data_IF_749434106680
#
_entry.id   IF_749434106680
#
_cell.length_a   1.000
_cell.length_b   1.000
_cell.length_c   1.000
_cell.angle_alpha   90.00
_cell.angle_beta   90.00
_cell.angle_gamma   90.00
#
_symmetry.space_group_name_H-M   'P 1'
#
loop_
_entity.id
_entity.type
_entity.pdbx_description
1 polymer ?
#
# COMPACT_ATOMS: atom_id res chain seq x y z
N UNK A 1 47.08 -16.08 2.90
CA UNK A 1 46.46 -15.08 1.85
C UNK A 1 45.06 -14.23 2.93
N UNK A 2 45.23 -13.36 3.24
CA UNK A 2 44.09 -12.62 4.48
C UNK A 2 42.60 -12.69 3.39
N UNK A 3 41.65 -13.31 3.87
CA UNK A 3 40.66 -12.97 3.70
C UNK A 3 39.78 -11.42 3.78
N UNK A 4 40.15 -10.40 2.28
CA UNK A 4 39.14 -9.33 2.49
C UNK A 4 38.05 -9.48 2.98
N UNK A 5 37.70 -9.63 4.22
CA UNK A 5 36.83 -9.22 4.76
C UNK A 5 36.00 -8.22 4.59
N UNK A 6 34.81 -8.30 3.66
CA UNK A 6 33.93 -6.79 3.03
C UNK A 6 34.08 -6.32 3.74
N UNK A 7 34.02 -4.81 4.24
CA UNK A 7 33.18 -4.21 5.81
C UNK A 7 31.64 -3.75 5.88
N UNK A 8 31.37 -4.52 4.24
CA UNK A 8 29.81 -3.97 4.22
C UNK A 8 28.91 -4.08 5.39
N UNK A 9 28.08 -3.48 5.65
CA UNK A 9 27.23 -3.39 6.37
C UNK A 9 25.90 -3.67 6.09
N UNK A 10 24.87 -4.55 5.87
CA UNK A 10 23.97 -4.81 5.22
C UNK A 10 22.30 -4.81 6.39
N UNK A 11 21.72 -4.24 5.79
CA UNK A 11 20.49 -4.26 6.52
C UNK A 11 19.30 -4.91 5.82
N UNK A 12 18.17 -5.71 6.02
CA UNK A 12 17.12 -5.92 5.29
C UNK A 12 15.68 -5.20 6.21
N UNK A 13 14.75 -5.16 5.77
CA UNK A 13 13.64 -4.63 6.50
C UNK A 13 12.63 -5.46 5.58
N UNK A 14 11.32 -5.26 6.06
CA UNK A 14 9.98 -5.69 5.36
C UNK A 14 8.91 -4.47 5.55
N UNK A 15 8.15 -4.20 4.58
CA UNK A 15 6.90 -2.71 4.85
C UNK A 15 5.66 -3.51 4.47
N UNK A 16 4.69 -3.36 5.16
CA UNK A 16 3.45 -3.35 4.72
C UNK A 16 2.84 -2.76 3.74
N UNK A 17 1.79 -3.09 2.80
CA UNK A 17 0.93 -2.60 2.19
C UNK A 17 -0.46 -1.60 3.50
N UNK A 18 -0.67 -0.63 2.73
CA UNK A 18 -1.77 0.05 3.48
C UNK A 18 -2.55 0.06 2.19
N UNK A 19 -4.36 0.12 2.84
CA UNK A 19 -5.52 0.33 1.74
C UNK A 19 -6.16 1.65 2.66
N UNK A 20 -6.23 2.65 1.78
CA UNK A 20 -7.30 3.70 2.75
C UNK A 20 -9.17 3.58 2.57
N UNK A 21 -9.39 3.83 3.85
CA UNK A 21 -10.96 3.58 4.42
C UNK A 21 -11.15 5.40 3.93
N UNK A 22 -10.21 6.16 4.50
CA UNK A 22 -10.91 7.23 4.34
C UNK A 22 -9.68 7.93 3.24
N UNK A 23 -10.30 8.23 2.07
CA UNK A 23 -9.22 8.17 0.98
C UNK A 23 -8.48 9.71 0.98
N UNK A 24 -6.98 9.77 0.74
CA UNK A 24 -5.98 10.56 0.37
C UNK A 24 -6.64 10.80 -0.87
N UNK A 25 -6.56 12.28 -1.28
CA UNK A 25 -6.35 12.67 -2.74
C UNK A 25 -6.03 14.22 -2.71
N UNK A 26 -5.17 14.77 -3.72
CA UNK A 26 -4.91 16.33 -3.72
C UNK A 26 -3.98 16.49 -2.73
N UNK A 27 -3.13 17.49 -2.80
CA UNK A 27 -1.50 17.91 -2.08
C UNK A 27 -1.65 19.52 -2.41
N UNK A 28 -1.48 19.83 -1.14
CA UNK A 28 -1.13 21.69 -1.14
C UNK A 28 0.08 22.41 -1.22
N UNK A 29 1.17 21.13 -1.44
CA UNK A 29 2.43 21.21 -1.26
C UNK A 29 2.83 20.20 -2.27
N UNK A 30 3.48 20.23 -3.46
CA UNK A 30 4.08 19.20 -4.02
C UNK A 30 5.71 18.43 -3.69
N UNK A 31 6.34 19.22 -3.63
CA UNK A 31 7.80 18.91 -3.06
C UNK A 31 7.50 18.39 -1.68
N UNK A 32 6.71 19.15 -0.81
CA UNK A 32 6.98 18.53 0.86
C UNK A 32 5.97 17.45 0.64
N UNK A 33 4.93 16.90 -0.62
CA UNK A 33 3.81 16.28 -0.18
C UNK A 33 2.91 16.90 0.95
N UNK A 34 2.75 17.46 1.28
CA UNK A 34 1.42 18.06 1.83
C UNK A 34 0.09 17.80 1.23
N UNK A 35 -0.59 17.15 1.72
CA UNK A 35 -2.22 16.87 1.40
C UNK A 35 -2.87 17.86 1.82
N UNK A 36 -3.76 18.06 1.90
CA UNK A 36 -5.40 19.04 1.09
C UNK A 36 -6.13 18.36 2.46
N UNK A 37 -6.29 16.82 2.80
CA UNK A 37 -6.74 16.48 4.21
C UNK A 37 -6.35 15.27 4.75
N UNK A 38 -6.50 15.17 5.87
CA UNK A 38 -6.32 13.78 6.22
C UNK A 38 -6.71 12.28 6.30
N UNK A 39 -6.34 11.49 6.46
CA UNK A 39 -7.38 10.02 5.89
C UNK A 39 -6.72 8.80 6.52
N UNK A 40 -7.17 8.14 6.55
CA UNK A 40 -7.06 6.47 7.27
C UNK A 40 -7.13 5.84 6.41
N UNK A 41 -6.06 4.75 6.99
CA UNK A 41 -6.01 3.27 6.10
C UNK A 41 -5.98 2.47 7.17
N UNK A 42 -6.04 1.05 6.55
CA UNK A 42 -5.93 -0.47 7.40
C UNK A 42 -4.82 -0.53 6.74
N UNK A 43 -3.90 -1.00 7.39
CA UNK A 43 -2.61 -1.85 7.24
C UNK A 43 -2.43 -3.29 7.07
N UNK A 44 -2.39 -3.82 6.00
CA UNK A 44 -2.35 -5.23 5.54
C UNK A 44 -1.26 -6.04 5.93
N UNK A 45 -1.71 -7.31 6.35
CA UNK A 45 -0.49 -8.56 6.81
C UNK A 45 0.47 -8.63 5.94
N UNK A 46 1.63 -8.41 6.38
CA UNK A 46 2.78 -8.81 5.53
C UNK A 46 3.26 -10.45 4.67
N UNK A 47 2.58 -11.32 5.55
CA UNK A 47 2.37 -12.82 5.04
C UNK A 47 2.22 -12.62 3.52
N UNK A 48 1.16 -11.75 3.14
CA UNK A 48 0.23 -11.85 1.77
C UNK A 48 1.03 -10.71 1.43
N UNK A 49 1.61 -9.36 1.35
CA UNK A 49 1.63 -8.46 1.02
C UNK A 49 2.62 -7.72 1.35
N UNK A 50 3.85 -7.42 0.78
CA UNK A 50 5.01 -6.77 1.27
C UNK A 50 5.96 -6.51 0.61
N UNK A 51 6.54 -5.31 1.28
CA UNK A 51 7.44 -5.04 0.16
C UNK A 51 8.82 -5.27 1.31
N UNK A 52 10.61 -5.84 0.53
CA UNK A 52 11.10 -5.96 1.16
C UNK A 52 11.99 -5.21 0.81
N UNK A 53 13.14 -4.38 1.79
CA UNK A 53 14.52 -3.96 0.96
C UNK A 53 15.63 -4.03 1.88
N UNK A 54 16.87 -4.74 0.77
CA UNK A 54 18.71 -4.54 1.77
C UNK A 54 19.02 -3.29 1.73
N UNK A 55 19.59 -2.79 2.30
CA UNK A 55 20.75 -1.74 2.17
C UNK A 55 22.07 -2.06 2.70
N UNK A 56 22.96 -1.87 1.92
CA UNK A 56 24.27 -2.06 2.24
C UNK A 56 24.88 -1.06 2.22
N UNK A 57 25.93 -0.43 2.86
CA UNK A 57 27.12 0.53 2.89
C UNK A 57 27.96 -0.12 3.12
N UNK A 58 29.36 0.16 2.11
CA UNK A 58 30.55 0.08 2.23
C UNK A 58 31.44 1.02 1.78
N UNK A 59 32.90 1.39 2.35
CA UNK A 59 34.21 2.47 1.93
C UNK A 59 34.33 1.60 0.40
N UNK A 60 34.66 0.88 -0.24
CA UNK A 60 34.81 -0.09 -1.24
C UNK A 60 33.42 0.45 -2.62
N UNK A 61 32.06 0.89 -2.28
CA UNK A 61 31.07 1.60 -3.00
C UNK A 61 32.00 2.95 -3.35
N UNK A 62 31.92 2.74 -5.08
CA UNK A 62 32.03 3.88 -5.59
C UNK A 62 31.02 4.78 -5.83
N UNK A 63 29.91 4.56 -5.84
CA UNK A 63 28.32 5.11 -6.15
C UNK A 63 27.55 4.84 -5.55
N UNK A 64 26.30 5.32 -5.42
CA UNK A 64 25.03 4.99 -4.86
C UNK A 64 24.44 4.58 -5.92
N UNK A 65 23.65 3.08 -5.47
CA UNK A 65 22.99 2.32 -6.66
C UNK A 65 21.68 1.93 -5.75
N UNK A 66 20.59 1.61 -6.35
CA UNK A 66 19.26 0.87 -6.52
C UNK A 66 18.69 0.18 -7.25
N UNK A 67 18.29 -0.63 -7.36
CA UNK A 67 17.83 -2.08 -7.93
C UNK A 67 16.23 -2.25 -7.58
N UNK A 68 15.29 -2.02 -8.19
CA UNK A 68 13.61 -2.25 -8.19
C UNK A 68 13.00 -3.47 -8.90
N UNK A 69 12.82 -4.01 -8.31
CA UNK A 69 11.98 -5.48 -8.71
C UNK A 69 13.45 -6.41 -9.74
N UNK A 70 14.58 -6.24 -9.14
CA UNK A 70 15.41 -6.92 -9.76
C UNK A 70 16.57 -6.11 -11.31
N UNK A 71 15.88 -5.01 -11.40
CA UNK A 71 16.12 -4.12 -12.56
C UNK A 71 16.44 -2.74 -11.78
N UNK A 72 18.29 -2.54 -11.97
CA UNK A 72 18.90 -1.01 -11.79
C UNK A 72 18.06 -0.07 -12.38
N UNK A 73 17.76 0.99 -11.47
CA UNK A 73 17.17 1.85 -11.47
C UNK A 73 18.06 3.69 -11.11
N UNK A 74 17.35 4.46 -12.19
CA UNK A 74 18.32 5.81 -11.49
C UNK A 74 17.95 6.13 -10.10
N UNK A 75 19.11 6.63 -8.90
CA UNK A 75 18.71 6.80 -7.71
C UNK A 75 18.68 8.59 -7.51
N UNK A 76 19.22 9.12 -8.60
CA UNK A 76 18.91 10.98 -8.65
C UNK A 76 17.35 11.12 -8.74
N UNK A 77 16.19 10.05 -8.58
CA UNK A 77 14.83 10.70 -8.24
C UNK A 77 14.69 11.38 -7.12
N UNK A 78 14.41 13.00 -7.28
CA UNK A 78 14.05 13.86 -6.17
C UNK A 78 13.31 13.59 -4.97
N UNK A 79 12.35 12.64 -5.13
CA UNK A 79 11.29 11.42 -3.85
C UNK A 79 12.72 11.03 -3.14
N UNK A 80 13.04 10.37 -3.74
CA UNK A 80 14.31 9.37 -3.36
C UNK A 80 15.30 9.92 -2.59
N UNK A 81 16.11 10.91 -3.11
CA UNK A 81 16.93 11.96 -2.57
C UNK A 81 16.45 12.78 -1.40
N UNK A 82 14.58 13.13 -1.41
CA UNK A 82 14.69 13.83 0.07
C UNK A 82 14.59 12.55 0.95
N UNK A 83 14.07 11.59 0.81
CA UNK A 83 14.10 10.56 2.07
C UNK A 83 15.68 10.40 2.47
N UNK A 84 17.14 9.99 1.28
CA UNK A 84 18.21 9.95 1.54
C UNK A 84 18.25 11.33 2.10
N UNK A 85 18.28 12.49 2.36
CA UNK A 85 19.04 13.71 2.86
C UNK A 85 18.80 13.36 4.30
N UNK A 86 17.04 13.14 4.68
CA UNK A 86 16.37 13.34 5.69
C UNK A 86 17.18 12.54 6.76
N UNK A 87 17.19 11.32 6.05
CA UNK A 87 17.76 10.30 6.85
C UNK A 87 19.12 10.78 7.30
N UNK A 88 20.18 11.10 6.38
CA UNK A 88 21.55 11.48 6.92
C UNK A 88 21.58 12.88 7.98
N UNK A 89 20.69 13.95 7.30
CA UNK A 89 20.27 15.09 7.97
C UNK A 89 20.48 14.15 10.03
N UNK A 90 19.10 13.34 10.12
CA UNK A 90 19.02 13.17 11.48
C UNK A 90 20.04 12.04 12.18
N UNK A 91 20.48 11.52 11.33
CA UNK A 91 22.19 10.39 11.60
C UNK A 91 23.12 11.93 12.34
N UNK A 92 23.39 12.65 11.45
CA UNK A 92 24.43 13.55 11.74
C UNK A 92 23.77 14.41 12.96
N UNK A 93 22.86 14.57 13.23
CA UNK A 93 22.32 15.18 14.47
C UNK A 93 22.39 14.15 15.82
N UNK A 94 22.05 12.43 15.74
CA UNK A 94 22.23 11.96 16.61
C UNK A 94 23.59 11.71 17.08
N UNK A 95 24.59 11.67 15.85
CA UNK A 95 25.97 11.71 16.51
C UNK A 95 26.73 13.03 17.21
N UNK A 96 26.00 14.07 16.79
CA UNK A 96 26.69 15.01 17.59
C UNK A 96 25.89 15.40 18.74
N UNK A 97 24.93 14.56 19.38
CA UNK A 97 24.68 14.57 20.87
C UNK A 97 24.92 13.61 21.37
N UNK A 98 25.88 12.86 20.87
CA UNK A 98 26.73 12.14 21.63
C UNK A 98 25.94 10.56 22.25
N UNK A 99 24.52 10.61 21.87
CA UNK A 99 23.28 9.59 21.94
C UNK A 99 23.55 8.31 21.88
N UNK A 100 25.18 7.94 20.85
CA UNK A 100 25.05 6.63 20.34
C UNK A 100 26.69 5.81 20.81
N UNK A 101 26.34 4.85 21.11
CA UNK A 101 27.79 4.01 21.32
C UNK A 101 28.18 3.64 19.63
N UNK A 102 29.22 4.12 19.20
CA UNK A 102 30.24 3.32 18.95
C UNK A 102 30.20 2.69 17.29
N UNK A 103 28.84 2.67 16.76
CA UNK A 103 28.66 3.29 15.73
C UNK A 103 29.83 3.83 14.75
N UNK A 104 30.79 4.59 14.13
CA UNK A 104 31.51 5.38 13.35
C UNK A 104 30.75 5.00 11.74
N UNK A 105 29.65 4.64 11.24
CA UNK A 105 28.74 4.85 10.25
C UNK A 105 29.69 6.48 9.98
N UNK A 106 30.05 6.25 8.60
CA UNK A 106 31.41 6.89 7.81
C UNK A 106 29.92 7.82 7.21
N UNK A 107 28.96 8.52 7.51
CA UNK A 107 27.75 9.07 6.14
C UNK A 107 28.01 9.27 4.89
N UNK A 108 29.73 9.39 4.79
CA UNK A 108 30.08 9.98 3.26
C UNK A 108 30.34 8.08 2.60
N UNK A 109 29.69 7.36 2.99
CA UNK A 109 30.00 5.85 2.21
C UNK A 109 28.82 5.85 1.22
N UNK A 110 29.02 5.37 0.27
CA UNK A 110 28.10 4.92 -0.56
C UNK A 110 26.75 4.17 -0.53
N UNK A 111 25.88 4.04 -0.54
CA UNK A 111 24.93 3.31 -0.39
C UNK A 111 24.11 2.17 -1.70
N UNK A 112 23.99 0.97 -1.68
CA UNK A 112 23.85 0.29 -2.61
C UNK A 112 22.42 -0.13 -2.01
N UNK A 113 20.98 -0.07 -2.66
CA UNK A 113 19.88 -0.62 -2.39
C UNK A 113 19.26 -1.66 -3.05
N UNK A 114 18.42 -2.52 -2.45
CA UNK A 114 17.22 -3.75 -3.34
C UNK A 114 16.59 -4.01 -2.88
N UNK A 115 15.29 -3.41 -3.94
CA UNK A 115 13.48 -3.64 -3.62
C UNK A 115 13.05 -4.32 -4.27
N UNK A 116 12.35 -5.48 -3.39
CA UNK A 116 11.35 -6.13 -4.32
C UNK A 116 9.64 -6.14 -3.44
N UNK A 117 8.71 -6.01 -4.63
CA UNK A 117 7.43 -6.45 -3.86
C UNK A 117 7.35 -7.92 -4.51
N UNK A 118 6.67 -8.56 -3.32
CA UNK A 118 5.77 -9.83 -3.48
C UNK A 118 4.54 -9.66 -4.18
N UNK A 119 3.83 -8.82 -4.89
CA UNK A 119 2.73 -8.46 -5.50
C UNK A 119 2.97 -7.48 -6.91
N UNK A 120 2.00 -7.78 -7.85
CA UNK A 120 1.93 -7.26 -9.16
C UNK A 120 1.90 -5.17 -8.71
N UNK A 121 2.96 -4.92 -9.29
CA UNK A 121 3.82 -3.43 -8.58
C UNK A 121 2.36 -2.24 -9.70
N UNK A 122 1.99 -2.99 -10.87
CA UNK A 122 0.95 -1.55 -11.58
C UNK A 122 -0.71 -1.89 -11.33
N UNK A 123 -1.35 -2.97 -10.40
CA UNK A 123 -2.44 -3.04 -10.28
C UNK A 123 -3.15 -1.93 -9.46
N UNK A 124 -2.53 -1.01 -8.48
CA UNK A 124 -2.97 -0.22 -8.08
C UNK A 124 -2.87 -0.38 -6.50
N UNK A 125 -2.41 -1.57 -6.38
CA UNK A 125 -2.02 -2.10 -4.76
C UNK A 125 -1.09 -1.28 -3.90
N UNK A 126 -1.21 0.04 -3.88
CA UNK A 126 -0.29 1.17 -3.02
C UNK A 126 1.19 0.79 -3.01
N UNK A 127 1.78 -0.03 -4.49
CA UNK A 127 3.01 0.18 -4.19
C UNK A 127 4.07 0.45 -4.13
N UNK A 128 4.32 1.95 -4.38
CA UNK A 128 4.82 3.33 -3.78
C UNK A 128 4.63 3.57 -2.44
N UNK A 129 4.15 3.27 -1.79
CA UNK A 129 3.15 3.59 -0.40
C UNK A 129 4.44 2.52 0.53
N UNK A 130 4.66 1.06 0.07
CA UNK A 130 4.98 -0.12 1.18
C UNK A 130 6.57 -0.14 0.64
N UNK A 131 6.85 0.65 -0.54
CA UNK A 131 8.16 1.05 -1.58
C UNK A 131 9.05 1.84 -0.49
N UNK A 132 8.20 2.95 -0.49
CA UNK A 132 9.01 4.01 -0.13
C UNK A 132 9.01 3.86 1.72
N UNK A 133 8.23 3.47 2.58
CA UNK A 133 8.02 3.31 4.02
C UNK A 133 9.20 2.19 4.16
N UNK A 134 9.52 0.81 3.22
CA UNK A 134 10.26 0.10 3.36
C UNK A 134 11.72 0.87 3.22
N UNK A 135 11.62 1.37 2.12
CA UNK A 135 13.46 2.65 2.09
C UNK A 135 13.23 2.81 3.44
N UNK A 136 12.94 3.80 3.81
CA UNK A 136 12.86 4.96 4.88
C UNK A 136 13.26 3.83 6.32
N UNK A 137 12.63 3.17 6.90
CA UNK A 137 12.75 2.47 7.60
C UNK A 137 13.92 1.24 7.33
N UNK A 138 14.45 1.22 6.36
CA UNK A 138 16.07 0.11 6.34
C UNK A 138 16.89 1.48 6.13
N UNK A 139 16.39 2.69 5.80
CA UNK A 139 17.66 3.44 6.11
C UNK A 139 18.09 3.56 7.81
N UNK A 140 16.75 3.89 7.82
CA UNK A 140 16.78 4.36 9.26
C UNK A 140 17.50 3.54 9.87
N UNK A 141 17.24 2.00 9.95
CA UNK A 141 18.05 0.97 10.74
C UNK A 141 19.09 1.08 10.34
N UNK A 142 19.61 1.07 9.23
CA UNK A 142 20.90 1.25 8.54
C UNK A 142 21.85 2.19 9.32
N UNK A 143 21.18 3.46 9.22
CA UNK A 143 22.45 4.79 10.04
C UNK A 143 21.97 5.11 11.56
N UNK A 144 21.24 4.02 11.92
CA UNK A 144 20.64 3.89 13.39
C UNK A 144 19.67 5.09 13.60
N UNK A 145 18.85 5.22 12.95
CA UNK A 145 18.01 6.43 13.42
C UNK A 145 17.15 6.02 13.95
N UNK A 146 16.05 6.69 15.11
CA UNK A 146 15.24 6.00 16.06
C UNK A 146 14.07 7.85 15.58
N UNK A 147 12.71 7.32 16.47
CA UNK A 147 11.82 8.15 16.25
C UNK A 147 10.89 8.09 15.19
N UNK A 148 10.30 9.55 15.05
CA UNK A 148 9.37 9.96 14.02
C UNK A 148 9.69 9.75 12.64
N UNK A 149 9.52 8.86 12.06
CA UNK A 149 9.99 8.65 10.28
C UNK A 149 8.56 8.91 9.34
N UNK A 150 7.62 8.74 9.69
CA UNK A 150 6.86 9.07 8.62
C UNK A 150 6.40 10.17 7.84
N UNK A 151 6.93 11.42 8.75
CA UNK A 151 7.13 12.44 7.75
C UNK A 151 8.17 12.64 6.59
N UNK A 152 9.14 11.58 6.82
CA UNK A 152 10.33 11.38 5.86
C UNK A 152 9.51 10.34 4.98
N UNK A 153 8.72 9.21 5.07
CA UNK A 153 8.33 8.43 4.45
C UNK A 153 7.43 8.74 3.36
N UNK A 154 6.50 10.07 4.12
CA UNK A 154 5.53 10.89 2.89
C UNK A 154 6.46 11.75 1.78
N UNK A 155 7.72 12.28 2.29
CA UNK A 155 7.96 12.78 1.35
C UNK A 155 9.01 12.12 -0.20
N UNK A 156 8.83 10.45 -0.01
CA UNK A 156 8.78 9.65 -1.10
C UNK A 156 7.09 9.84 -1.72
N UNK A 157 6.35 9.25 -0.52
CA UNK A 157 5.49 8.86 -1.38
C UNK A 157 4.40 9.34 -0.26
N UNK A 158 3.05 10.15 -0.60
CA UNK A 158 2.20 10.42 0.59
C UNK A 158 1.76 9.57 1.46
N UNK A 159 1.00 8.34 1.06
CA UNK A 159 0.81 7.41 1.67
C UNK A 159 1.68 6.01 2.12
N UNK A 160 3.04 6.62 2.27
CA UNK A 160 3.59 5.90 2.54
C UNK A 160 3.84 6.04 4.13
N UNK A 161 3.55 7.12 4.80
CA UNK A 161 3.90 7.64 6.24
C UNK A 161 2.24 6.42 6.73
N UNK A 162 1.53 6.35 6.16
CA UNK A 162 0.83 5.50 7.38
C UNK A 162 1.49 3.98 7.48
N UNK A 163 1.82 3.44 5.96
CA UNK A 163 2.82 2.08 5.97
C UNK A 163 3.96 2.02 7.36
N UNK A 164 4.21 3.20 7.94
CA UNK A 164 5.23 3.08 9.05
C UNK A 164 4.76 2.16 10.23
N UNK A 165 3.11 2.06 10.60
CA UNK A 165 2.51 1.39 11.56
C UNK A 165 2.07 0.38 11.15
N UNK A 166 1.33 -0.23 12.30
CA UNK A 166 0.50 -1.40 11.90
C UNK A 166 -0.94 -0.81 12.49
N UNK A 167 -2.05 -2.33 11.70
CA UNK A 167 -3.35 -1.91 12.44
C UNK A 167 -4.16 -0.65 11.64
N UNK A 168 -4.81 -0.06 12.27
CA UNK A 168 -5.65 1.59 12.27
C UNK A 168 -4.33 2.81 12.15
N UNK A 169 -4.54 3.37 10.93
CA UNK A 169 -3.26 4.55 10.93
C UNK A 169 -3.76 5.65 10.04
N UNK A 170 -4.08 6.91 10.93
CA UNK A 170 -4.41 7.76 10.75
C UNK A 170 -3.06 8.91 9.89
N UNK A 171 -3.43 9.45 8.61
CA UNK A 171 -2.63 10.82 8.26
C UNK A 171 -2.75 11.57 8.95
N UNK A 172 -3.04 12.50 9.50
CA UNK A 172 -2.54 13.90 9.94
C UNK A 172 -2.51 15.10 8.98
N UNK A 173 -3.26 15.98 8.32
CA UNK A 173 -2.93 16.81 7.40
C UNK A 173 -1.98 17.54 7.85
N UNK A 174 -1.88 18.37 9.04
CA UNK A 174 -1.29 18.89 9.74
C UNK A 174 -1.97 20.35 8.94
N UNK A 175 -0.86 21.80 9.74
CA UNK A 175 -1.28 23.09 9.28
C UNK A 175 0.51 23.86 9.03
N UNK A 176 1.31 23.57 9.48
CA UNK A 176 2.28 24.04 8.90
C UNK A 176 2.90 23.68 7.78
N UNK A 177 3.64 24.90 7.08
CA UNK A 177 3.96 25.05 6.08
C UNK A 177 5.22 24.32 5.91
N UNK A 178 5.78 23.97 6.96
CA UNK A 178 7.24 23.28 6.48
C UNK A 178 6.62 21.57 6.67
N UNK A 179 5.54 21.29 6.91
CA UNK A 179 4.83 19.95 7.30
C UNK A 179 5.29 19.16 8.47
N UNK A 180 5.84 19.67 9.42
CA UNK A 180 6.56 18.92 10.74
C UNK A 180 5.24 18.25 11.95
N UNK A 181 4.27 18.36 11.16
CA UNK A 181 2.30 18.36 12.34
C UNK A 181 2.09 17.23 10.86
N UNK A 182 2.25 17.08 9.85
CA UNK A 182 1.72 16.19 9.05
C UNK A 182 2.39 15.13 8.84
N UNK A 183 1.91 14.47 9.88
CA UNK A 183 2.52 12.73 10.25
C UNK A 183 1.86 11.74 10.43
N UNK A 184 2.06 9.99 10.53
CA UNK A 184 1.01 9.24 10.70
C UNK A 184 1.03 9.29 12.09
N UNK A 185 -0.13 8.63 12.66
CA UNK A 185 -0.23 8.17 13.92
C UNK A 185 -1.41 6.57 14.05
N UNK A 186 -0.94 5.83 14.81
CA UNK A 186 -1.48 4.74 14.89
C UNK A 186 -2.78 4.62 15.87
N UNK A 187 -4.07 4.88 14.92
CA UNK A 187 -5.60 4.59 15.93
C UNK A 187 -5.84 3.87 16.68
N UNK A 188 -5.27 2.44 15.92
CA UNK A 188 -5.27 1.24 16.68
C UNK A 188 -4.46 0.34 16.29
N UNK A 189 -4.18 -0.74 17.19
CA UNK A 189 -2.92 -1.93 16.17
C UNK A 189 -4.23 -2.97 15.69
N UNK A 190 -2.94 -3.89 15.23
CA UNK A 190 -3.57 -4.66 14.17
C UNK A 190 -4.31 -5.97 14.98
N UNK A 191 -3.90 -5.94 15.84
CA UNK A 191 -4.90 -6.94 17.09
C UNK A 191 -6.14 -6.71 17.81
N UNK A 192 -6.09 -4.87 17.54
CA UNK A 192 -7.30 -4.62 18.34
C UNK A 192 -8.65 -5.07 17.83
N UNK A 193 -9.02 -5.44 16.02
CA UNK A 193 -10.32 -6.29 15.30
C UNK A 193 -9.74 -7.26 15.06
N UNK A 194 -9.76 -8.69 15.96
CA UNK A 194 -9.24 -9.64 15.19
C UNK A 194 -9.94 -10.63 14.16
N UNK A 195 -10.92 -9.94 14.44
CA UNK A 195 -12.39 -10.81 13.30
C UNK A 195 -12.35 -9.99 11.59
N UNK A 196 -11.51 -8.84 11.65
CA UNK A 196 -11.68 -8.16 10.38
C UNK A 196 -10.95 -8.88 9.45
N UNK A 197 -11.58 -9.06 8.34
CA UNK A 197 -10.69 -9.57 6.79
C UNK A 197 -10.46 -8.79 6.00
N UNK A 198 -10.11 -9.07 4.87
CA UNK A 198 -9.92 -8.41 3.66
C UNK A 198 -9.37 -8.94 2.69
N UNK A 199 -10.33 -8.96 1.58
CA UNK A 199 -10.12 -9.42 0.40
C UNK A 199 -9.90 -7.96 -0.82
N UNK A 200 -8.89 -8.93 -1.43
CA UNK A 200 -8.55 -7.88 -2.90
C UNK A 200 -8.58 -8.18 -4.06
N UNK A 201 -9.20 -7.77 -4.94
CA UNK A 201 -10.30 -8.95 -5.85
C UNK A 201 -9.32 -7.83 -7.37
N UNK A 202 -8.48 -8.48 -7.67
CA UNK A 202 -7.56 -8.09 -8.36
C UNK A 202 -8.32 -8.59 -10.07
N UNK A 203 -9.18 -7.20 -10.10
CA UNK A 203 -9.46 -6.90 -11.81
C UNK A 203 -8.44 -7.20 -12.93
N UNK A 204 -7.84 -6.27 -13.02
CA UNK A 204 -6.53 -5.85 -13.72
C UNK A 204 -5.42 -5.97 -13.58
N UNK A 205 -4.16 -6.20 -13.85
CA UNK A 205 -2.80 -5.85 -13.60
C UNK A 205 -2.27 -4.57 -14.25
N UNK A 206 -3.07 -4.30 -15.27
CA UNK A 206 -2.73 -3.07 -16.54
C UNK A 206 -2.52 -1.85 -15.74
N UNK A 207 -1.26 -0.79 -16.14
CA UNK A 207 -0.80 0.18 -16.05
C UNK A 207 -2.20 1.26 -16.25
N UNK A 208 -2.77 2.08 -15.31
CA UNK A 208 -3.84 2.88 -15.07
C UNK A 208 -3.09 4.60 -16.26
N UNK A 209 -4.42 4.61 -17.13
CA UNK A 209 -4.19 5.50 -18.00
C UNK A 209 -3.80 6.96 -17.66
N UNK A 210 -3.94 7.46 -16.15
CA UNK A 210 -3.48 8.95 -15.29
C UNK A 210 -3.12 8.10 -13.81
N UNK A 211 -1.89 8.49 -14.24
CA UNK A 211 -0.74 8.51 -12.88
C UNK A 211 -1.58 9.04 -11.53
N UNK A 212 -1.83 8.55 -10.11
CA UNK A 212 -2.07 9.40 -9.12
C UNK A 212 -1.19 10.77 -9.03
N UNK A 213 -0.32 10.77 -9.13
CA UNK A 213 0.14 12.43 -9.23
C UNK A 213 0.30 13.83 -10.17
N UNK A 214 -0.69 12.82 -11.36
CA UNK A 214 -1.09 14.09 -12.02
C UNK A 214 -2.24 14.55 -11.86
N UNK A 215 -3.10 13.01 -11.67
CA UNK A 215 -4.87 12.99 -11.38
C UNK A 215 -5.19 14.18 -10.18
N UNK A 216 -3.95 13.81 -9.05
CA UNK A 216 -4.17 14.85 -7.63
C UNK A 216 -4.05 16.42 -7.82
N UNK A 217 -2.96 16.64 -8.74
CA UNK A 217 -2.89 17.70 -9.31
C UNK A 217 -4.01 18.35 -10.27
N UNK A 218 -4.25 17.71 -10.76
CA UNK A 218 -5.61 18.11 -12.03
C UNK A 218 -6.76 18.11 -10.79
N UNK A 219 -7.45 17.47 -10.22
CA UNK A 219 -8.22 17.17 -9.19
C UNK A 219 -8.45 18.78 -8.18
N UNK A 220 -7.38 18.98 -7.71
CA UNK A 220 -6.67 20.29 -7.21
C UNK A 220 -6.86 21.80 -7.74
N UNK A 221 -7.06 21.70 -8.99
CA UNK A 221 -6.76 22.59 -9.75
C UNK A 221 -8.74 23.13 -10.48
N UNK A 222 -9.19 21.75 -10.50
CA UNK A 222 -10.29 22.03 -11.23
C UNK A 222 -11.21 21.19 -10.70
N UNK A 223 -10.95 20.13 -9.58
CA UNK A 223 -12.30 19.57 -9.08
C UNK A 223 -12.81 20.65 -7.79
N UNK A 224 -14.42 21.34 -8.01
CA UNK A 224 -14.72 21.87 -6.70
C UNK A 224 -15.29 20.90 -5.73
N UNK A 225 -15.87 19.82 -6.15
CA UNK A 225 -15.99 18.64 -5.21
C UNK A 225 -15.23 18.18 -4.11
N UNK A 226 -13.63 18.21 -4.41
CA UNK A 226 -12.81 18.13 -3.90
C UNK A 226 -12.33 19.26 -2.56
N UNK A 227 -12.40 20.35 -3.34
CA UNK A 227 -12.69 21.34 -2.23
C UNK A 227 -13.49 21.75 -1.58
N UNK A 228 -14.45 20.91 -1.41
CA UNK A 228 -15.38 21.17 -0.39
C UNK A 228 -15.36 19.71 -0.01
N UNK A 229 -15.16 18.02 -0.28
CA UNK A 229 -14.97 17.29 0.52
C UNK A 229 -13.44 17.39 1.33
N UNK A 230 -12.90 18.18 0.98
CA UNK A 230 -11.44 18.55 1.75
C UNK A 230 -11.94 18.92 3.04
N UNK A 231 -12.72 20.18 3.00
CA UNK A 231 -12.80 21.36 3.94
C UNK A 231 -14.54 20.64 4.96
N UNK A 232 -15.11 19.55 4.14
CA UNK A 232 -16.51 19.90 5.12
C UNK A 232 -16.51 18.19 5.42
N UNK A 233 -16.18 17.29 4.25
CA UNK A 233 -16.55 16.03 4.44
C UNK A 233 -15.84 15.27 5.47
N UNK A 234 -14.26 15.68 4.87
CA UNK A 234 -13.34 14.37 5.61
C UNK A 234 -13.16 15.10 7.33
N UNK A 235 -13.29 15.93 7.80
CA UNK A 235 -12.83 16.05 9.62
C UNK A 235 -14.04 15.48 9.83
N UNK A 236 -15.49 15.40 9.07
CA UNK A 236 -16.31 14.54 10.13
C UNK A 236 -15.97 13.42 9.76
N UNK A 237 -16.34 12.81 8.32
CA UNK A 237 -16.13 11.33 8.50
C UNK A 237 -14.44 10.51 8.93
N UNK A 238 -13.59 11.67 9.30
CA UNK A 238 -12.30 11.07 9.94
C UNK A 238 -12.67 10.69 11.59
N UNK A 239 -14.04 11.57 12.13
CA UNK A 239 -13.94 11.60 13.56
C UNK A 239 -14.56 9.98 13.70
N UNK A 240 -15.55 10.07 13.12
CA UNK A 240 -16.61 9.04 12.81
C UNK A 240 -15.95 7.17 12.32
N UNK A 241 -14.92 7.82 11.44
CA UNK A 241 -14.03 6.63 11.15
C UNK A 241 -13.42 5.79 12.31
N UNK A 242 -13.37 6.96 13.25
CA UNK A 242 -12.17 6.78 14.44
C UNK A 242 -13.26 6.03 15.17
N UNK A 243 -14.42 6.50 15.71
CA UNK A 243 -15.43 6.32 16.90
C UNK A 243 -15.56 4.50 16.03
N UNK A 244 -16.07 4.63 14.74
CA UNK A 244 -16.08 3.12 14.98
C UNK A 244 -15.15 2.19 14.71
N UNK A 245 -13.56 2.48 14.31
CA UNK A 245 -13.44 1.68 14.93
C UNK A 245 -12.92 0.84 16.16
N UNK A 246 -12.87 2.30 17.28
CA UNK A 246 -12.68 2.17 18.83
C UNK A 246 -13.94 0.86 19.04
N UNK A 247 -14.78 1.21 18.50
CA UNK A 247 -16.41 0.32 18.66
C UNK A 247 -16.21 -1.08 17.83
N UNK A 248 -15.61 -1.11 17.00
CA UNK A 248 -15.69 -2.33 16.37
C UNK A 248 -16.89 -2.56 15.50
N UNK A 249 -17.24 -1.37 15.43
CA UNK A 249 -18.89 -1.10 14.64
C UNK A 249 -18.68 -1.72 13.01
N UNK A 250 -19.00 -2.88 13.00
CA UNK A 250 -18.34 -3.12 11.30
C UNK A 250 -19.55 -2.34 10.43
N UNK A 251 -20.92 -2.05 11.09
CA UNK A 251 -21.80 -1.72 9.66
C UNK A 251 -21.86 0.10 9.85
N UNK A 252 -20.98 0.59 10.48
CA UNK A 252 -20.70 1.92 10.26
C UNK A 252 -19.63 2.10 9.32
N UNK A 253 -18.37 1.39 10.07
CA UNK A 253 -17.45 1.09 9.53
C UNK A 253 -17.50 1.00 7.94
N UNK A 254 -18.16 -0.19 7.57
CA UNK A 254 -18.45 -0.37 6.35
C UNK A 254 -19.23 0.81 5.21
N UNK A 255 -20.28 1.07 5.86
CA UNK A 255 -21.12 2.38 5.40
C UNK A 255 -20.11 3.44 4.85
N UNK A 256 -19.00 3.96 6.52
CA UNK A 256 -18.32 4.98 5.44
C UNK A 256 -17.48 4.95 4.26
N UNK A 257 -16.99 3.53 4.77
CA UNK A 257 -15.90 3.43 3.59
C UNK A 257 -16.44 3.43 2.34
N UNK A 258 -17.34 3.09 2.20
CA UNK A 258 -18.03 3.07 0.35
C UNK A 258 -18.61 4.36 0.51
N UNK A 259 -19.06 4.87 1.17
CA UNK A 259 -19.35 6.50 0.75
C UNK A 259 -18.13 7.23 0.85
N UNK A 260 -16.85 6.65 1.51
CA UNK A 260 -15.69 7.31 0.90
C UNK A 260 -15.24 7.31 -0.38
N UNK A 261 -15.24 5.80 -0.35
CA UNK A 261 -15.05 5.24 -1.88
C UNK A 261 -15.74 6.13 -3.22
N UNK A 262 -17.26 6.16 -3.04
CA UNK A 262 -17.71 6.73 -4.16
C UNK A 262 -17.40 8.34 -4.17
N UNK A 263 -17.25 9.01 -3.09
CA UNK A 263 -17.19 10.44 -3.33
C UNK A 263 -15.49 10.73 -4.13
N UNK A 264 -14.67 10.10 -3.70
CA UNK A 264 -13.53 10.09 -4.04
C UNK A 264 -13.47 9.91 -5.42
N UNK A 265 -14.00 8.78 -6.19
CA UNK A 265 -14.51 8.67 -7.38
C UNK A 265 -15.39 9.97 -8.43
N UNK A 266 -15.94 9.84 -7.43
CA UNK A 266 -16.72 11.12 -7.98
C UNK A 266 -16.07 12.73 -8.02
N UNK A 267 -15.34 12.87 -7.67
CA UNK A 267 -13.96 14.19 -7.37
C UNK A 267 -13.21 13.72 -8.54
N UNK A 268 -12.64 12.52 -8.66
CA UNK A 268 -12.37 11.99 -10.03
C UNK A 268 -13.23 12.73 -11.62
N UNK A 269 -14.39 12.00 -11.52
CA UNK A 269 -15.03 12.58 -12.19
C UNK A 269 -15.19 14.00 -13.15
N UNK A 270 -15.60 14.74 -11.75
CA UNK A 270 -15.48 16.08 -11.35
C UNK A 270 -14.22 16.37 -11.56
N UNK A 271 -13.04 15.95 -12.07
CA UNK A 271 -12.55 16.05 -12.34
C UNK A 271 -11.88 17.08 -13.96
N UNK A 272 -11.16 18.06 -14.38
CA UNK A 272 -11.10 18.34 -15.48
C UNK A 272 -9.79 18.36 -16.50
N UNK A 273 -9.73 17.64 -17.59
CA UNK A 273 -10.64 16.33 -18.14
C UNK A 273 -10.56 15.18 -16.83
N UNK A 274 -11.89 14.42 -17.27
CA UNK A 274 -12.52 13.84 -16.12
C UNK A 274 -11.13 12.05 -16.26
N UNK A 275 -11.65 11.70 -14.70
CA UNK A 275 -10.41 10.56 -14.70
C UNK A 275 -11.83 9.45 -14.04
N UNK A 276 -11.07 8.39 -15.11
CA UNK A 276 -12.06 6.77 -14.83
C UNK A 276 -10.95 5.81 -14.50
N UNK A 277 -10.97 5.87 -13.29
CA UNK A 277 -10.00 4.84 -12.42
C UNK A 277 -10.88 3.62 -12.51
N UNK A 278 -12.70 3.62 -11.98
CA UNK A 278 -13.66 2.32 -12.43
C UNK A 278 -14.02 1.97 -13.96
N UNK A 279 -13.87 0.30 -13.70
CA UNK A 279 -14.58 -0.02 -14.81
C UNK A 279 -15.63 -0.53 -14.85
N UNK A 280 -16.55 -1.30 -15.69
CA UNK A 280 -17.23 -2.14 -15.94
C UNK A 280 -18.08 -3.02 -14.75
N UNK A 281 -16.43 -4.23 -14.94
CA UNK A 281 -16.53 -5.11 -13.57
C UNK A 281 -16.15 -4.58 -11.75
N UNK A 282 -15.35 -3.05 -11.90
CA UNK A 282 -15.66 -2.44 -10.53
C UNK A 282 -17.41 -2.26 -10.20
N UNK A 283 -18.00 -1.54 -11.23
CA UNK A 283 -19.28 -1.42 -10.93
C UNK A 283 -20.05 -2.10 -10.88
N UNK A 284 -20.22 -3.14 -11.80
CA UNK A 284 -20.42 -4.96 -11.16
C UNK A 284 -20.30 -5.38 -9.52
N UNK A 285 -18.86 -5.37 -8.93
CA UNK A 285 -18.30 -5.57 -8.14
C UNK A 285 -19.53 -4.65 -6.88
N UNK A 286 -19.76 -3.09 -7.37
CA UNK A 286 -20.14 -2.47 -6.41
C UNK A 286 -21.62 -2.66 -6.10
N UNK A 287 -22.50 -2.93 -7.50
CA UNK A 287 -23.84 -3.87 -7.58
C UNK A 287 -23.74 -5.00 -6.84
N UNK A 288 -23.13 -5.88 -6.85
CA UNK A 288 -23.00 -7.40 -5.99
C UNK A 288 -22.88 -7.15 -4.49
N UNK A 289 -21.45 -6.11 -4.38
CA UNK A 289 -21.73 -5.67 -2.77
C UNK A 289 -22.97 -5.31 -2.01
N UNK A 290 -23.70 -4.11 -2.62
CA UNK A 290 -25.03 -3.67 -2.27
C UNK A 290 -26.21 -5.00 -2.07
N UNK A 291 -26.39 -5.32 -3.11
CA UNK A 291 -26.85 -6.53 -3.45
C UNK A 291 -27.36 -7.72 -2.32
N UNK A 292 -26.02 -8.10 -2.03
CA UNK A 292 -25.49 -8.92 -0.89
C UNK A 292 -25.95 -8.40 0.21
N UNK A 293 -25.96 -7.37 0.35
CA UNK A 293 -26.28 -6.42 1.98
C UNK A 293 -27.39 -6.16 2.18
N UNK A 294 -28.33 -6.30 1.00
CA UNK A 294 -29.81 -5.53 0.86
C UNK A 294 -30.60 -7.23 1.08
N UNK A 295 -30.03 -8.32 0.81
CA UNK A 295 -30.40 -9.48 1.01
C UNK A 295 -30.56 -9.28 2.22
N UNK A 296 -29.56 -9.51 3.57
CA UNK A 296 -29.36 -9.76 4.77
C UNK A 296 -29.69 -8.68 5.60
N UNK A 297 -30.16 -6.85 4.89
CA UNK A 297 -30.38 -6.15 5.81
C UNK A 297 -29.32 -5.77 6.75
N UNK A 298 -28.09 -6.08 6.24
CA UNK A 298 -27.18 -5.51 7.38
C UNK A 298 -25.84 -5.24 6.16
N UNK A 299 -24.96 -4.59 6.59
CA UNK A 299 -23.81 -4.22 6.01
C UNK A 299 -22.66 -5.49 6.49
N UNK A 300 -22.82 -6.25 5.37
CA UNK A 300 -21.63 -7.50 5.97
C UNK A 300 -20.22 -7.19 5.45
N UNK A 301 -20.81 -6.50 3.53
CA UNK A 301 -19.24 -6.44 3.25
C UNK A 301 -19.35 -5.04 2.79
N UNK A 302 -17.77 -4.08 2.33
CA UNK A 302 -17.59 -2.94 2.04
C UNK A 302 -16.88 -2.66 1.29
N UNK A 303 -16.72 -2.63 0.14
CA UNK A 303 -15.53 -2.61 -0.79
C UNK A 303 -15.44 -0.74 -0.67
N UNK A 304 -13.99 -0.77 -1.46
CA UNK A 304 -13.52 0.79 -1.67
C UNK A 304 -12.16 0.16 -2.57
N UNK A 305 -12.35 1.37 -3.38
CA UNK A 305 -11.25 1.94 -4.54
C UNK A 305 -10.04 2.34 -4.37
N UNK A 306 -9.11 2.39 -4.83
CA UNK A 306 -7.83 3.35 -4.81
C UNK A 306 -8.24 3.84 -6.41
N UNK A 307 -7.42 4.45 -6.54
CA UNK A 307 -6.63 4.92 -8.38
C UNK A 307 -6.81 3.46 -9.40
N UNK A 308 -7.49 3.11 -9.36
CA UNK A 308 -7.72 1.62 -10.33
C UNK A 308 -9.11 0.83 -10.20
N UNK A 309 -9.03 -0.34 -11.06
CA UNK A 309 -10.48 -0.94 -11.20
C UNK A 309 -10.51 -1.70 -10.24
N UNK A 310 -9.16 -2.60 -9.25
CA UNK A 310 -9.29 -3.52 -8.27
C UNK A 310 -10.21 -3.00 -6.68
N UNK A 311 -10.61 -3.97 -6.17
CA UNK A 311 -11.59 -3.92 -5.28
C UNK A 311 -11.10 -4.09 -4.07
N UNK A 312 -11.25 -3.35 -2.94
CA UNK A 312 -10.78 -4.26 -1.38
C UNK A 312 -11.94 -4.32 -0.93
N UNK A 313 -12.58 -5.37 -0.58
CA UNK A 313 -13.56 -5.83 0.39
C UNK A 313 -13.25 -5.79 1.82
N UNK A 314 -13.89 -5.13 2.51
CA UNK A 314 -14.03 -5.39 3.92
C UNK A 314 -14.88 -5.85 4.99
N UNK A 315 -14.55 -7.17 5.30
CA UNK A 315 -16.06 -8.10 5.85
C UNK A 315 -15.34 -8.88 7.36
N UNK A 316 -16.09 -9.27 8.24
CA UNK A 316 -16.14 -10.01 9.38
C UNK A 316 -15.53 -11.56 9.10
N UNK A 317 -14.71 -12.00 9.71
CA UNK A 317 -14.09 -13.68 9.30
C UNK A 317 -15.40 -14.44 9.55
N UNK A 318 -16.17 -14.47 9.88
CA UNK A 318 -18.14 -15.30 9.88
C UNK A 318 -18.71 -15.12 8.74
N UNK A 319 -18.37 -14.04 7.62
CA UNK A 319 -18.80 -13.71 6.53
C UNK A 319 -18.23 -14.45 5.36
N UNK A 320 -16.69 -14.14 5.48
CA UNK A 320 -16.03 -14.28 4.23
C UNK A 320 -15.91 -15.83 3.29
N UNK A 321 -16.43 -16.62 4.15
CA UNK A 321 -16.72 -18.30 3.13
C UNK A 321 -17.82 -17.72 2.39
N UNK A 322 -18.81 -17.82 2.64
CA UNK A 322 -20.37 -17.41 1.82
C UNK A 322 -19.80 -16.14 0.45
N UNK A 323 -19.45 -14.99 1.14
CA UNK A 323 -19.26 -13.90 0.54
C UNK A 323 -17.88 -14.51 -0.78
N UNK A 324 -16.96 -15.03 -0.45
CA UNK A 324 -16.57 -15.54 -1.57
C UNK A 324 -17.11 -16.66 -2.37
N UNK A 325 -17.88 -17.62 -2.06
CA UNK A 325 -18.60 -18.66 -3.16
C UNK A 325 -19.88 -17.56 -3.60
N UNK A 326 -20.16 -16.23 -3.11
CA UNK A 326 -21.14 -15.46 -4.06
C UNK A 326 -20.03 -14.93 -5.24
N UNK A 327 -18.83 -14.68 -4.70
CA UNK A 327 -17.85 -14.10 -5.95
C UNK A 327 -17.91 -14.98 -6.85
N UNK A 328 -17.60 -16.28 -6.37
CA UNK A 328 -16.81 -17.41 -7.52
C UNK A 328 -18.02 -17.68 -8.56
N UNK A 329 -19.11 -17.61 -8.22
CA UNK A 329 -20.57 -17.71 -8.82
C UNK A 329 -21.22 -16.38 -9.51
N UNK A 330 -20.85 -15.66 -9.55
CA UNK A 330 -20.76 -13.99 -10.14
C UNK A 330 -20.00 -13.77 -11.31
N UNK A 331 -18.47 -14.09 -10.62
CA UNK A 331 -17.08 -13.98 -11.70
C UNK A 331 -16.44 -15.22 -11.64
N UNK A 332 -16.77 -16.32 -12.02
CA UNK A 332 -16.34 -17.51 -12.11
C UNK A 332 -14.82 -17.39 -12.80
N UNK A 333 -13.83 -18.06 -12.11
CA UNK A 333 -12.90 -18.07 -12.58
C UNK A 333 -12.21 -18.75 -13.93
N UNK A 334 -11.24 -18.10 -14.49
CA UNK A 334 -10.82 -19.22 -15.86
C UNK A 334 -9.76 -20.26 -15.18
N UNK A 335 -10.14 -21.03 -16.26
CA UNK A 335 -9.21 -22.29 -15.80
C UNK A 335 -8.03 -21.88 -16.50
N UNK A 336 -6.99 -21.22 -15.23
CA UNK A 336 -5.37 -21.54 -15.92
C UNK A 336 -4.36 -21.86 -15.26
N UNK A 337 -4.57 -23.01 -14.22
CA UNK A 337 -4.20 -23.70 -13.30
C UNK A 337 -3.82 -23.11 -12.09
N UNK A 338 -3.69 -21.55 -12.02
CA UNK A 338 -3.58 -21.05 -10.45
C UNK A 338 -4.72 -21.11 -9.44
N UNK A 339 -4.78 -21.20 -8.25
CA UNK A 339 -5.69 -20.88 -7.34
C UNK A 339 -5.92 -19.64 -7.18
N UNK A 340 -7.15 -19.26 -7.86
CA UNK A 340 -8.86 -18.44 -7.41
C UNK A 340 -8.13 -17.46 -6.27
N UNK A 341 -8.19 -18.24 -4.93
CA UNK A 341 -7.90 -17.06 -3.75
C UNK A 341 -6.49 -17.58 -3.46
N UNK A 342 -6.28 -16.59 -3.02
CA UNK A 342 -4.42 -16.54 -2.57
C UNK A 342 -4.49 -16.20 -1.12
N UNK A 343 -3.23 -16.29 -0.41
CA UNK A 343 -3.57 -16.09 1.23
C UNK A 343 -3.87 -16.92 2.63
N UNK A 344 -4.72 -16.24 3.31
CA UNK A 344 -5.33 -16.86 4.52
C UNK A 344 -6.79 -17.80 3.86
N UNK A 345 -6.55 -19.01 4.05
CA UNK A 345 -7.00 -19.76 4.01
C UNK A 345 -8.73 -19.68 4.68
N UNK A 346 -10.14 -20.19 4.28
CA UNK A 346 -11.02 -20.44 4.90
C UNK A 346 -11.56 -21.46 4.21
N UNK A 347 -13.07 -21.67 5.10
CA UNK A 347 -13.65 -23.07 4.89
C UNK A 347 -14.74 -22.66 3.64
N UNK A 348 -14.40 -23.79 2.91
CA UNK A 348 -15.40 -23.60 1.35
C UNK A 348 -17.19 -24.07 2.11
N UNK A 349 -17.91 -23.46 1.71
CA UNK A 349 -19.62 -23.60 1.81
C UNK A 349 -20.13 -23.78 0.45
N UNK A 350 -21.06 -24.37 0.80
CA UNK A 350 -22.75 -24.82 0.11
C UNK A 350 -23.24 -23.62 -0.29
N UNK A 351 -23.24 -22.69 -1.30
CA UNK A 351 -24.27 -21.59 -1.51
C UNK A 351 -25.16 -22.04 -1.48
N UNK A 352 -26.67 -20.94 -0.78
CA UNK A 352 -27.33 -21.13 -1.16
C UNK A 352 -28.29 -20.69 -2.39
N UNK A 353 -29.02 -21.04 -3.03
CA UNK A 353 -29.88 -20.86 -4.27
C UNK A 353 -30.67 -19.55 -4.01
N UNK A 354 -31.18 -19.33 -2.92
CA UNK A 354 -32.00 -18.60 -2.55
C UNK A 354 -31.21 -16.75 -2.90
N UNK A 355 -29.53 -17.03 -2.40
CA UNK A 355 -28.75 -15.64 -1.88
C UNK A 355 -28.54 -15.36 -3.72
N UNK A 356 -28.50 -16.58 -4.60
CA UNK A 356 -27.87 -15.97 -6.24
C UNK A 356 -29.29 -15.66 -6.96
N UNK A 357 -30.39 -16.30 -6.49
CA UNK A 357 -31.77 -15.64 -7.09
C UNK A 357 -32.14 -13.94 -6.51
N UNK A 358 -31.77 -13.80 -5.63
CA UNK A 358 -32.08 -12.65 -4.95
C UNK A 358 -31.25 -11.43 -5.37
N UNK A 359 -29.84 -11.82 -5.54
CA UNK A 359 -29.19 -10.85 -6.18
C UNK A 359 -29.05 -10.42 -7.87
N UNK A 360 -29.83 -11.66 -8.37
CA UNK A 360 -29.92 -11.57 -9.45
C UNK A 360 -29.23 -10.53 -10.55
N UNK A 361 -28.02 -11.03 -10.56
CA UNK A 361 -26.96 -10.47 -11.38
C UNK A 361 -27.23 -11.72 -12.94
N UNK A 362 -26.45 -11.54 -13.97
CA UNK A 362 -25.85 -12.22 -14.72
C UNK A 362 -24.23 -12.61 -14.72
N UNK A 363 -23.59 -13.62 -14.36
CA UNK A 363 -22.20 -13.84 -14.03
C UNK A 363 -21.57 -13.27 -15.46
N UNK A 364 -20.18 -13.14 -14.85
CA UNK A 364 -19.03 -12.29 -15.49
C UNK A 364 -18.19 -13.36 -15.46
N UNK A 365 -17.68 -14.34 -16.38
CA UNK A 365 -16.51 -15.33 -15.93
C UNK A 365 -15.07 -14.44 -16.49
N UNK A 366 -14.63 -14.60 -15.58
CA UNK A 366 -12.76 -14.27 -15.61
C UNK A 366 -12.87 -12.77 -15.53
N UNK A 367 -14.35 -11.84 -14.89
CA UNK A 367 -13.89 -10.36 -14.19
C UNK A 367 -13.17 -10.31 -13.50
N UNK A 368 -13.08 -10.61 -12.39
CA UNK A 368 -11.84 -11.24 -11.28
C UNK A 368 -10.48 -12.41 -11.78
N UNK A 369 -9.67 -11.77 -11.91
CA UNK A 369 -8.48 -12.83 -12.08
C UNK A 369 -8.16 -13.46 -10.96
N UNK A 370 -8.24 -12.80 -9.41
CA UNK A 370 -7.97 -13.78 -8.18
C UNK A 370 -8.11 -12.87 -7.14
N UNK A 371 -8.39 -13.69 -5.96
CA UNK A 371 -8.58 -12.90 -4.45
C UNK A 371 -7.38 -12.94 -3.78
N UNK A 372 -6.66 -12.16 -3.07
CA UNK A 372 -6.14 -12.09 -1.77
C UNK A 372 -6.77 -11.75 -1.05
N UNK A 373 -7.14 -12.91 0.50
CA UNK A 373 -7.23 -12.91 1.23
C UNK A 373 -6.34 -12.66 1.97
N UNK A 374 -6.56 -11.56 3.12
CA UNK A 374 -5.82 -10.84 4.19
C UNK A 374 -6.67 -10.46 5.17
N UNK A 375 -5.72 -9.99 6.49
CA UNK A 375 -6.17 -8.72 7.66
C UNK A 375 -5.84 -7.93 8.06
N UNK A 376 -5.60 -7.31 9.10
CA UNK A 376 -4.80 -6.43 9.50
C UNK A 376 -3.63 -7.08 10.16
N UNK A 377 -2.29 -6.33 9.47
CA UNK A 377 -1.00 -6.33 10.07
C UNK A 377 -0.23 -5.77 10.69
N UNK A 378 1.21 -6.14 11.15
CA UNK A 378 1.80 -4.80 11.86
C UNK A 378 3.03 -4.17 10.46
N UNK A 379 3.27 -3.42 10.92
CA UNK A 379 4.07 -2.04 10.35
C UNK A 379 5.37 -2.70 9.80
N UNK A 380 6.40 -1.75 9.46
CA UNK A 380 7.62 -2.10 8.99
C UNK A 380 8.28 -3.53 10.05
N UNK A 381 9.10 -4.26 9.57
CA UNK A 381 9.95 -5.31 10.54
C UNK A 381 11.74 -5.34 10.44
N UNK A 382 12.49 -6.07 10.90
CA UNK A 382 13.55 -6.16 10.78
C UNK A 382 13.75 -7.55 10.32
N UNK A 383 14.47 -7.82 9.43
CA UNK A 383 14.88 -9.24 8.70
C UNK A 383 15.99 -9.79 9.48
N UNK A 384 16.66 -10.33 10.79
CA UNK A 384 17.63 -10.90 10.88
C UNK A 384 18.13 -11.98 9.94
N UNK A 385 17.41 -12.98 9.32
CA UNK A 385 17.49 -13.56 8.46
C UNK A 385 18.45 -13.46 7.38
N UNK A 386 19.91 -13.77 7.27
CA UNK A 386 20.63 -13.00 6.26
C UNK A 386 20.64 -14.08 4.68
N UNK A 387 20.05 -14.73 4.92
CA UNK A 387 19.78 -15.71 3.46
C UNK A 387 18.43 -14.67 2.47
N UNK A 388 17.36 -13.95 3.90
CA UNK A 388 16.75 -12.79 2.66
C UNK A 388 17.49 -12.08 2.88
N UNK A 389 18.49 -11.27 2.73
CA UNK A 389 19.38 -10.52 1.99
C UNK A 389 19.33 -10.38 0.59
N UNK A 390 19.23 -9.23 -0.32
CA UNK A 390 18.40 -9.12 -1.32
C UNK A 390 19.95 -8.88 -2.23
N UNK A 391 21.32 -8.15 -1.28
CA UNK A 391 22.45 -8.15 -1.86
C UNK A 391 23.42 -8.78 -1.18
N UNK A 392 24.45 -8.95 -1.75
CA UNK A 392 25.54 -9.85 -1.30
C UNK A 392 26.76 -8.82 -0.31
N UNK A 393 27.77 -9.49 0.39
CA UNK A 393 28.59 -8.72 0.80
C UNK A 393 29.76 -7.84 -0.43
N UNK A 394 29.65 -8.24 -1.55
CA UNK A 394 29.99 -7.25 -2.60
C UNK A 394 28.82 -5.89 -2.97
N UNK A 395 28.15 -5.81 -1.95
CA UNK A 395 26.41 -4.69 -2.88
C UNK A 395 26.09 -5.20 -4.06
N UNK A 396 26.17 -6.51 -4.43
CA UNK A 396 25.47 -6.60 -5.79
C UNK A 396 24.64 -7.86 -5.46
N UNK A 397 23.29 -7.46 -6.12
CA UNK A 397 21.94 -8.56 -6.27
C UNK A 397 22.58 -10.18 -6.03
N UNK A 398 22.25 -10.29 -5.34
CA UNK A 398 22.39 -12.08 -4.77
C UNK A 398 21.79 -12.78 -6.23
N UNK A 399 22.11 -13.43 -7.08
CA UNK A 399 21.66 -14.49 -7.89
C UNK A 399 20.86 -15.52 -7.39
N UNK A 400 19.63 -14.67 -7.14
CA UNK A 400 18.60 -15.43 -6.38
C UNK A 400 17.37 -15.98 -7.50
N UNK A 401 17.21 -17.54 -7.45
CA UNK A 401 15.88 -17.91 -8.54
C UNK A 401 14.49 -17.26 -8.60
N UNK A 402 14.83 -15.61 -8.67
CA UNK A 402 13.09 -14.98 -8.67
C UNK A 402 12.94 -14.80 -10.18
N UNK A 403 13.10 -15.88 -11.22
CA UNK A 403 13.16 -15.75 -12.80
C UNK A 403 11.94 -16.86 -12.69
N UNK A 404 10.81 -16.76 -12.18
CA UNK A 404 9.79 -17.76 -13.15
C UNK A 404 8.60 -17.16 -12.80
N UNK A 405 8.30 -15.89 -13.34
CA UNK A 405 6.39 -15.57 -13.86
C UNK A 405 6.47 -14.44 -14.45
N UNK A 406 7.48 -14.07 -15.17
CA UNK A 406 7.66 -12.90 -16.38
C UNK A 406 8.41 -12.83 -17.62
N UNK A 407 8.25 -13.72 -18.51
CA UNK A 407 9.35 -14.18 -19.42
C UNK A 407 8.26 -15.02 -20.50
N UNK A 408 7.84 -14.57 -20.84
CA UNK A 408 6.96 -14.56 -22.14
C UNK A 408 5.83 -13.49 -22.63
N UNK A 409 6.81 -12.86 -23.02
CA UNK A 409 6.05 -11.61 -23.91
C UNK A 409 7.20 -10.40 -24.39
N UNK A 410 7.93 -10.96 -25.51
CA UNK A 410 8.91 -10.52 -26.21
C UNK A 410 9.14 -10.94 -27.40
N UNK A 411 8.77 -11.27 -28.76
CA UNK A 411 8.76 -11.67 -29.43
C UNK A 411 8.01 -12.32 -30.80
N UNK A 412 7.43 -11.11 -31.03
CA UNK A 412 6.47 -11.04 -32.17
C UNK A 412 6.79 -9.19 -32.64
N UNK A 413 7.27 -8.73 -32.90
CA UNK A 413 7.21 -7.99 -34.53
C UNK A 413 7.85 -8.22 -34.86
N UNK A 414 7.47 -7.83 -36.54
CA UNK A 414 7.60 -8.16 -37.99
C UNK A 414 7.44 -9.41 -38.35
N UNK A 415 5.31 -8.96 -39.13
CA UNK A 415 5.73 -8.72 -40.48
C UNK A 415 4.07 -7.73 -40.59
#
# INVERSE_FOLDING_TARGET
MAEDRSDAIIVTCTAPVNIAVIKYWGKRDEELILPINSSLSVTLHQDQLKTITTAAISRDFKEDRIWLNGKEEKIDHPRLQSCFREIRRLARKRNSDNKAPSLHLNLSHKVHIASVNNFPTAAGLASSAAGYACLVYTLAKLYGVEGELSAIARQGSGSACRSMYGGFVQWIMGKSAEGMDSIAQQVAPETHWPELRILILVVSSEKKSVGSTAGMQTSVETSLLLKYRAERIVPERMKEMIDCISQRDFAKFGELTMKDSNQFHATCLDTFPPIFYLNDISKRIITLVHQYNAYYRETKVAYTFDAGPNAVIYTLEHNISEFVEVLKYFFPPECNGEPFVKGLSFESISLSGNITASIGMEPCPGGIQYIISTKPGPGPQLVNNADLHLLGLDGLLKKTSYTSSSSSESERTSV
#
